data_IF_946595229449
#
_entry.id   IF_946595229449
#
_cell.length_a   1.000
_cell.length_b   1.000
_cell.length_c   1.000
_cell.angle_alpha   90.00
_cell.angle_beta   90.00
_cell.angle_gamma   90.00
#
_symmetry.space_group_name_H-M   'P 1'
#
loop_
_entity.id
_entity.type
_entity.pdbx_description
1 polymer ?
#
# COMPACT_ATOMS: atom_id res chain seq x y z
N UNK A 1 -8.43 -10.77 -0.25
CA UNK A 1 -9.53 -10.45 0.14
C UNK A 1 -9.44 -9.04 1.06
N UNK A 2 -10.10 -8.16 0.88
CA UNK A 2 -9.82 -6.66 1.25
C UNK A 2 -11.79 -6.85 2.14
N UNK A 3 -11.25 -6.33 3.74
CA UNK A 3 -12.91 -5.95 4.24
C UNK A 3 -13.01 -4.48 4.68
N UNK A 4 -13.99 -3.80 3.97
CA UNK A 4 -14.19 -2.52 4.14
C UNK A 4 -15.17 -2.38 5.68
N UNK A 5 -14.89 -1.61 6.69
CA UNK A 5 -15.61 -1.22 8.05
C UNK A 5 -16.14 -0.11 7.98
N UNK A 6 -17.52 0.83 7.94
CA UNK A 6 -17.56 1.87 8.04
C UNK A 6 -18.79 1.61 8.96
N UNK A 7 -19.04 2.92 9.89
CA UNK A 7 -19.73 3.12 10.57
C UNK A 7 -21.18 3.83 9.89
N UNK A 8 -22.67 3.35 10.39
CA UNK A 8 -23.68 3.73 9.84
C UNK A 8 -24.25 4.99 10.19
N UNK A 9 -24.06 4.75 11.84
CA UNK A 9 -24.42 6.21 12.58
C UNK A 9 -23.46 7.36 12.22
N UNK A 10 -22.22 7.21 11.82
CA UNK A 10 -21.52 8.47 11.20
C UNK A 10 -20.64 8.15 9.90
N UNK A 11 -21.88 8.37 9.02
CA UNK A 11 -20.89 7.88 7.34
C UNK A 11 -20.31 9.14 6.89
N UNK A 12 -19.78 10.06 7.46
CA UNK A 12 -18.87 10.70 7.22
C UNK A 12 -17.71 10.76 8.08
N UNK A 13 -17.45 9.76 8.82
CA UNK A 13 -16.05 9.47 9.41
C UNK A 13 -15.56 8.66 8.51
N UNK A 14 -13.91 8.71 8.24
CA UNK A 14 -13.28 7.74 7.50
C UNK A 14 -13.73 6.40 8.31
N UNK A 15 -13.77 5.42 7.05
CA UNK A 15 -13.32 4.30 7.14
C UNK A 15 -12.41 3.19 6.97
N UNK A 16 -12.29 2.20 7.57
CA UNK A 16 -11.82 1.14 7.66
C UNK A 16 -11.51 -0.01 7.13
N UNK A 17 -9.81 0.20 6.33
CA UNK A 17 -9.97 -1.21 5.39
C UNK A 17 -8.75 -2.20 5.96
N UNK A 18 -9.75 -3.39 6.17
CA UNK A 18 -8.69 -4.55 5.97
C UNK A 18 -7.65 -5.00 5.09
N UNK A 19 -6.64 -4.82 4.41
CA UNK A 19 -6.31 -5.16 3.12
C UNK A 19 -5.68 -6.58 3.28
N UNK A 20 -5.18 -6.73 4.04
CA UNK A 20 -4.76 -8.48 4.54
C UNK A 20 -3.15 -8.13 3.75
N UNK A 21 -2.97 -9.22 2.69
CA UNK A 21 -1.49 -9.41 1.84
C UNK A 21 -1.33 -8.52 0.62
N UNK A 22 -2.78 -7.99 0.11
CA UNK A 22 -3.11 -6.62 -1.05
C UNK A 22 -2.34 -5.28 -1.11
N UNK A 23 -2.57 -5.10 0.06
CA UNK A 23 -1.99 -3.70 -0.13
C UNK A 23 -1.09 -2.85 1.27
N UNK A 24 -0.27 -2.81 1.41
CA UNK A 24 0.73 -2.61 2.38
C UNK A 24 1.21 -0.97 2.33
N UNK A 25 1.94 -0.16 3.02
CA UNK A 25 2.13 0.74 3.41
C UNK A 25 3.28 0.83 2.62
N UNK A 26 3.21 1.51 1.22
CA UNK A 26 4.25 1.47 -0.01
C UNK A 26 4.57 0.29 -0.47
N UNK A 27 3.63 -0.58 -0.67
CA UNK A 27 3.69 -1.47 -1.60
C UNK A 27 2.54 -2.36 -1.78
N UNK A 28 2.80 -3.40 -2.07
CA UNK A 28 1.49 -4.81 -2.57
C UNK A 28 1.96 -5.98 -2.29
N UNK A 29 1.30 -6.81 -1.69
CA UNK A 29 1.44 -8.34 -1.82
C UNK A 29 2.42 -8.61 -3.47
N UNK A 30 2.69 -10.00 -3.25
CA UNK A 30 3.71 -10.73 -3.91
C UNK A 30 3.02 -11.64 -5.04
N UNK A 31 3.14 -11.89 -6.12
CA UNK A 31 2.61 -12.73 -6.95
C UNK A 31 2.65 -14.47 -6.70
N UNK A 32 1.99 -14.88 -5.93
CA UNK A 32 2.25 -16.22 -5.56
C UNK A 32 1.19 -17.05 -5.78
N UNK A 33 -0.09 -16.26 -6.23
CA UNK A 33 -1.45 -16.98 -6.45
C UNK A 33 -2.30 -16.23 -7.52
N UNK A 34 -2.04 -14.88 -8.46
CA UNK A 34 -2.57 -14.35 -9.51
C UNK A 34 -1.35 -14.23 -10.37
N UNK A 35 -1.89 -13.25 -11.54
CA UNK A 35 -1.21 -12.60 -12.32
C UNK A 35 -1.06 -11.47 -11.99
N UNK A 36 -0.05 -10.54 -12.55
CA UNK A 36 0.12 -9.40 -12.66
C UNK A 36 -1.25 -8.39 -12.91
N UNK A 37 -1.80 -8.82 -13.96
CA UNK A 37 -3.41 -8.40 -14.46
C UNK A 37 -4.45 -8.80 -13.13
N UNK A 38 -4.58 -9.55 -12.54
CA UNK A 38 -5.20 -9.94 -11.67
C UNK A 38 -5.09 -8.52 -10.17
N UNK A 39 -3.83 -8.46 -9.67
CA UNK A 39 -3.24 -8.18 -9.09
C UNK A 39 -3.37 -6.43 -9.52
N UNK A 40 -3.41 -5.75 -10.68
CA UNK A 40 -3.14 -4.68 -10.94
C UNK A 40 -4.83 -4.05 -10.94
N UNK A 41 -6.17 -5.13 -11.75
CA UNK A 41 -7.15 -4.68 -11.60
C UNK A 41 -7.62 -4.50 -9.69
N UNK A 42 -6.92 -6.10 -9.48
CA UNK A 42 -7.58 -5.34 -7.49
C UNK A 42 -7.05 -4.22 -6.88
N UNK A 43 -5.97 -3.98 -6.75
CA UNK A 43 -5.08 -2.52 -6.41
C UNK A 43 -6.05 -1.32 -7.27
N UNK A 44 -6.40 -1.58 -8.57
CA UNK A 44 -7.42 -0.50 -9.37
C UNK A 44 -8.78 -0.22 -8.69
N UNK A 45 -9.19 -1.77 -8.17
CA UNK A 45 -10.78 -1.55 -7.40
C UNK A 45 -10.75 -0.91 -6.04
N UNK A 46 -9.95 -1.36 -5.63
CA UNK A 46 -9.63 -0.48 -4.25
C UNK A 46 -9.16 1.06 -4.25
N UNK A 47 -8.68 1.38 -5.25
CA UNK A 47 -8.53 3.27 -5.70
C UNK A 47 -9.85 3.39 -5.72
N UNK A 48 -10.46 2.89 -6.24
CA UNK A 48 -11.84 3.47 -6.97
C UNK A 48 -13.13 3.44 -5.87
N UNK A 49 -13.11 2.57 -4.96
CA UNK A 49 -14.08 1.90 -4.31
C UNK A 49 -13.84 2.58 -2.99
N UNK A 50 -12.44 2.68 -2.80
CA UNK A 50 -12.60 3.68 -1.00
C UNK A 50 -11.96 4.93 -1.02
N UNK A 51 -12.50 5.23 -0.06
CA UNK A 51 -12.61 7.48 0.29
C UNK A 51 -11.26 7.40 0.27
N UNK A 52 -10.44 8.49 -0.02
CA UNK A 52 -9.01 8.83 0.12
C UNK A 52 -8.59 9.21 1.70
N UNK A 53 -9.57 9.57 2.42
CA UNK A 53 -9.67 9.40 4.36
C UNK A 53 -9.39 8.16 4.98
N UNK A 54 -10.10 6.37 4.00
CA UNK A 54 -10.13 5.20 4.58
C UNK A 54 -8.42 5.05 5.32
N UNK A 55 -8.63 4.05 6.35
CA UNK A 55 -7.24 4.15 6.98
C UNK A 55 -7.32 2.48 6.83
N UNK A 56 -5.97 2.56 6.44
CA UNK A 56 -5.36 0.84 6.05
C UNK A 56 -4.76 0.50 6.81
N UNK A 57 -5.18 -1.13 7.17
CA UNK A 57 -4.61 -2.04 8.39
C UNK A 57 -4.37 -2.98 6.89
N UNK A 58 -3.23 -3.20 6.88
CA UNK A 58 -2.59 -4.40 6.37
C UNK A 58 -1.98 -6.04 7.22
N UNK A 59 -2.20 -6.90 6.72
CA UNK A 59 -1.76 -7.91 7.25
C UNK A 59 -0.59 -8.21 8.03
N UNK A 60 0.57 -7.03 7.41
CA UNK A 60 2.06 -7.27 7.78
C UNK A 60 2.30 -6.07 7.83
N UNK A 61 3.60 -4.99 8.99
CA UNK A 61 4.17 -4.50 8.66
C UNK A 61 5.63 -4.33 8.37
N UNK A 62 5.55 -4.34 6.66
CA UNK A 62 6.35 -3.87 5.96
C UNK A 62 6.61 -2.60 5.68
N UNK A 63 6.21 -1.46 6.45
CA UNK A 63 6.93 -0.31 5.98
C UNK A 63 7.99 0.50 5.80
N UNK A 64 8.81 0.07 6.51
CA UNK A 64 10.19 0.71 6.55
C UNK A 64 10.86 -0.22 5.10
N UNK A 65 10.95 -1.26 4.61
CA UNK A 65 11.40 -2.46 3.89
C UNK A 65 10.58 -1.84 2.70
N UNK A 66 9.75 -2.04 2.60
CA UNK A 66 8.68 -1.13 1.49
C UNK A 66 9.06 0.28 0.95
N UNK A 67 8.90 1.53 1.53
CA UNK A 67 9.21 2.39 1.75
C UNK A 67 10.84 2.75 1.27
N UNK A 68 12.09 2.32 1.81
CA UNK A 68 13.06 1.89 1.56
C UNK A 68 13.48 1.66 -0.41
N UNK A 69 12.60 0.47 -0.90
CA UNK A 69 12.27 0.25 -2.42
C UNK A 69 11.81 1.09 -2.98
N UNK A 70 10.61 2.16 -2.06
CA UNK A 70 9.83 3.08 -2.65
C UNK A 70 10.70 4.38 -3.10
N UNK A 71 11.38 4.71 -2.21
CA UNK A 71 12.52 6.06 -2.82
C UNK A 71 13.96 5.21 -3.77
N UNK A 72 14.00 4.13 -3.70
CA UNK A 72 14.84 3.36 -4.68
C UNK A 72 14.60 3.61 -5.85
N UNK A 73 13.06 3.64 -6.15
CA UNK A 73 12.68 3.70 -7.55
C UNK A 73 12.04 4.95 -8.20
N UNK A 74 11.90 5.58 -7.11
CA UNK A 74 11.51 7.09 -7.24
C UNK A 74 12.59 8.28 -6.39
N UNK A 75 13.90 8.00 -6.41
CA UNK A 75 14.64 9.15 -5.61
C UNK A 75 14.13 10.24 -5.70
N UNK A 76 13.37 11.03 -6.52
CA UNK A 76 12.83 12.51 -6.95
C UNK A 76 11.01 12.50 -5.98
N UNK A 77 11.15 11.39 -5.95
CA UNK A 77 9.35 11.69 -4.78
C UNK A 77 9.74 12.38 -3.29
N UNK A 78 9.48 13.18 -2.97
CA UNK A 78 9.73 13.74 -1.61
C UNK A 78 8.71 13.06 -0.51
N UNK A 79 7.59 12.93 -0.70
CA UNK A 79 6.77 12.37 -0.24
C UNK A 79 7.14 10.75 0.10
N UNK A 80 7.79 10.07 -0.77
CA UNK A 80 8.27 8.40 -0.18
C UNK A 80 9.41 8.94 0.72
N UNK A 81 10.23 10.13 0.70
CA UNK A 81 11.48 10.04 1.81
C UNK A 81 11.06 10.69 2.55
N UNK A 82 9.56 11.54 3.01
CA UNK A 82 9.09 11.62 3.87
C UNK A 82 8.65 10.63 4.93
N UNK A 83 7.84 10.32 4.07
CA UNK A 83 7.26 8.91 4.65
C UNK A 83 8.13 7.74 5.28
N UNK A 84 8.94 7.59 4.70
CA UNK A 84 10.37 6.43 5.58
C UNK A 84 11.37 7.08 6.36
N UNK A 85 11.13 8.34 6.43
CA UNK A 85 11.73 9.48 7.54
C UNK A 85 10.63 9.17 8.81
N UNK A 86 9.51 8.98 8.71
CA UNK A 86 8.00 8.84 9.83
C UNK A 86 8.36 7.68 9.78
N UNK A 87 8.48 6.86 8.79
CA UNK A 87 8.28 5.13 9.69
C UNK A 87 9.48 5.03 10.13
N UNK A 88 10.85 5.39 10.10
CA UNK A 88 11.49 5.18 11.00
C UNK A 88 12.09 5.91 12.04
N UNK A 89 11.41 6.97 12.41
CA UNK A 89 11.43 7.70 13.53
C UNK A 89 10.11 6.62 14.21
N UNK A 90 9.17 6.49 14.05
CA UNK A 90 8.25 5.58 14.67
C UNK A 90 8.89 4.49 14.76
N UNK A 91 9.09 3.52 14.57
CA UNK A 91 9.80 2.70 14.70
C UNK A 91 10.83 2.15 15.45
N UNK A 92 11.67 4.01 15.64
CA UNK A 92 13.19 3.56 16.29
C UNK A 92 12.16 4.04 17.96
N UNK A 93 11.19 4.13 18.37
CA UNK A 93 10.14 4.15 19.33
C UNK A 93 9.67 3.29 19.67
N UNK A 94 9.67 2.24 18.77
CA UNK A 94 8.66 0.96 18.95
C UNK A 94 7.32 0.96 18.83
N UNK A 95 6.84 2.18 18.21
CA UNK A 95 5.36 3.10 17.55
C UNK A 95 5.24 1.89 16.23
N UNK A 96 3.71 1.88 16.27
CA UNK A 96 3.69 0.96 14.61
C UNK A 96 3.21 2.14 14.32
N UNK A 97 3.84 2.02 12.77
CA UNK A 97 3.94 3.08 11.31
C UNK A 97 2.19 3.00 11.03
N UNK A 98 1.73 2.03 10.96
CA UNK A 98 -0.17 2.07 10.74
C UNK A 98 -0.84 2.52 11.78
N UNK A 99 -2.14 2.65 11.56
CA UNK A 99 -2.46 2.33 10.00
C UNK A 99 -1.98 3.52 8.81
N UNK A 100 -2.23 3.57 7.49
CA UNK A 100 -1.76 4.69 6.75
C UNK A 100 -3.18 4.90 6.39
N UNK A 101 -3.49 6.14 5.25
CA UNK A 101 -4.78 6.50 4.62
C UNK A 101 -4.50 6.47 3.29
N UNK A 102 -5.44 5.85 2.26
CA UNK A 102 -5.09 5.71 0.77
C UNK A 102 -5.09 7.33 -0.08
N UNK A 103 -5.64 8.09 0.71
CA UNK A 103 -4.57 9.53 0.29
C UNK A 103 -3.26 9.31 0.48
N UNK A 104 -2.22 8.95 1.55
CA UNK A 104 -0.88 8.97 1.60
C UNK A 104 -0.32 8.39 0.81
N UNK A 105 -0.89 6.86 0.30
CA UNK A 105 -0.32 5.66 -0.49
C UNK A 105 -0.59 5.90 -1.83
N UNK A 106 -0.94 6.84 -2.32
CA UNK A 106 -1.23 7.33 -3.43
C UNK A 106 -0.45 8.57 -3.97
N UNK A 107 0.39 9.13 -3.01
CA UNK A 107 1.22 9.45 -3.30
C UNK A 107 2.63 9.42 -3.77
N UNK A 108 2.92 8.08 -2.76
CA UNK A 108 3.92 7.47 -2.80
C UNK A 108 4.29 6.17 -3.21
N UNK A 109 3.26 4.76 -2.96
CA UNK A 109 2.94 3.80 -3.49
C UNK A 109 3.00 3.71 -4.99
N UNK A 110 4.48 3.17 -5.45
CA UNK A 110 4.54 3.37 -6.46
C UNK A 110 3.89 1.65 -7.47
N UNK A 111 3.06 1.13 -6.95
CA UNK A 111 2.64 -0.36 -6.88
C UNK A 111 1.10 0.96 -7.59
N UNK A 112 0.75 1.01 -6.95
CA UNK A 112 -0.50 2.20 -7.24
C UNK A 112 -0.47 2.37 -8.22
N UNK A 113 -0.11 3.06 -9.32
CA UNK A 113 0.50 3.55 -10.23
C UNK A 113 1.07 2.66 -12.00
N UNK A 114 0.92 1.76 -11.20
CA UNK A 114 2.31 0.44 -11.94
C UNK A 114 1.31 -0.02 -12.72
N UNK A 115 1.62 -0.20 -14.47
CA UNK A 115 1.17 -1.07 -15.33
C UNK A 115 1.13 -2.79 -14.96
N UNK A 116 0.50 -3.49 -15.20
CA UNK A 116 0.65 -5.18 -15.07
C UNK A 116 1.99 -5.87 -15.39
N UNK A 117 2.56 -4.80 -16.51
CA UNK A 117 4.13 -5.04 -16.55
C UNK A 117 4.77 -5.12 -15.74
N UNK A 118 5.08 -3.22 -15.43
CA UNK A 118 5.66 -3.22 -14.28
C UNK A 118 5.00 -3.75 -12.81
N UNK A 119 4.12 -4.28 -12.58
CA UNK A 119 3.97 -5.35 -11.86
C UNK A 119 4.41 -6.69 -11.43
N UNK A 120 4.48 -7.27 -12.72
CA UNK A 120 4.76 -8.22 -12.61
C UNK A 120 6.80 -8.48 -12.89
N UNK A 121 7.34 -7.46 -13.23
CA UNK A 121 9.06 -7.10 -12.71
C UNK A 121 8.83 -6.77 -11.76
N UNK A 122 8.28 -5.86 -11.03
CA UNK A 122 8.27 -5.70 -9.42
C UNK A 122 8.08 -7.07 -8.92
N UNK A 123 7.06 -7.74 -8.68
CA UNK A 123 6.57 -8.19 -7.69
C UNK A 123 6.69 -9.82 -7.76
N UNK A 124 6.77 -10.22 -9.45
CA UNK A 124 6.80 -11.52 -10.04
C UNK A 124 7.72 -12.20 -10.83
N UNK A 125 8.82 -11.12 -11.91
CA UNK A 125 9.80 -11.69 -12.45
C UNK A 125 10.83 -12.64 -11.73
N UNK A 126 10.79 -13.12 -10.56
CA UNK A 126 11.16 -14.05 -9.46
C UNK A 126 10.26 -15.59 -9.53
N UNK A 127 9.55 -15.44 -10.14
CA UNK A 127 8.05 -16.90 -9.72
C UNK A 127 7.37 -17.09 -11.75
N UNK A 128 7.45 -16.12 -12.55
CA UNK A 128 7.32 -16.64 -13.62
C UNK A 128 8.19 -17.59 -15.19
N UNK A 129 9.13 -17.93 -14.06
CA UNK A 129 10.08 -18.75 -14.40
C UNK A 129 9.17 -20.38 -14.41
#
# INVERSE_FOLDING_TARGET
>A
MVYEVFSRAAPEAPSIAFTGDTLFCGGCGALFECSSNTLHNSLGALTQRLKPETLLYPGHEYSEMLMRMAVRREPSNEAAKAKLAQVRSMRSRREPSLPTTLRDELNYNVYLSASPQQLAEMCGAAYDD
#
